data_IF_580807498871
#
_entry.id   IF_580807498871
#
_cell.length_a   1.000
_cell.length_b   1.000
_cell.length_c   1.000
_cell.angle_alpha   90.00
_cell.angle_beta   90.00
_cell.angle_gamma   90.00
#
_symmetry.space_group_name_H-M   'P 1'
#
loop_
_entity.id
_entity.type
_entity.pdbx_description
1 polymer ?
#
# COMPACT_ATOMS: atom_id res chain seq x y z
N UNK A 1 19.57 9.65 9.39
CA UNK A 1 19.07 11.45 9.36
C UNK A 1 17.45 11.13 8.91
N UNK A 2 16.42 11.59 9.05
CA UNK A 2 15.09 11.62 8.73
C UNK A 2 15.59 12.80 7.82
N UNK A 3 15.06 12.71 6.91
CA UNK A 3 14.36 13.70 5.49
C UNK A 3 13.78 14.79 6.03
N UNK A 4 13.87 16.65 5.43
CA UNK A 4 12.64 17.16 5.82
C UNK A 4 11.72 16.94 4.80
N UNK A 5 12.14 16.20 3.73
CA UNK A 5 10.62 16.07 2.76
C UNK A 5 10.29 14.59 2.97
N UNK A 6 9.39 13.99 2.42
CA UNK A 6 8.71 12.68 2.31
C UNK A 6 8.88 12.61 0.92
N UNK A 7 9.12 10.83 0.39
CA UNK A 7 9.46 10.32 -0.76
C UNK A 7 8.34 9.33 -0.74
N UNK A 8 7.59 9.62 -2.11
CA UNK A 8 6.13 9.39 -2.42
C UNK A 8 6.13 8.47 -3.60
N UNK A 9 6.37 7.00 -3.78
CA UNK A 9 6.06 6.49 -4.95
C UNK A 9 4.67 6.42 -5.43
N UNK A 10 4.56 7.15 -6.75
CA UNK A 10 2.68 6.98 -7.33
C UNK A 10 3.27 5.98 -8.22
N UNK A 11 1.68 5.04 -8.39
CA UNK A 11 1.66 3.73 -9.42
C UNK A 11 0.21 4.01 -9.82
N UNK A 12 0.31 4.22 -10.70
CA UNK A 12 -0.95 4.29 -11.87
C UNK A 12 -0.98 2.48 -12.64
N UNK A 13 -1.48 1.61 -12.43
CA UNK A 13 -2.02 0.45 -12.70
C UNK A 13 -2.82 0.43 -14.07
N UNK A 14 -3.87 1.74 -14.40
CA UNK A 14 -4.03 1.53 -15.77
C UNK A 14 -2.89 1.79 -16.97
N UNK A 15 -1.53 2.92 -16.62
CA UNK A 15 -0.61 2.74 -17.77
C UNK A 15 0.00 2.16 -16.85
N UNK A 16 0.47 1.49 -16.02
CA UNK A 16 1.80 0.42 -15.40
C UNK A 16 2.71 1.33 -15.33
N UNK A 17 2.74 2.69 -14.91
CA UNK A 17 3.92 3.17 -14.58
C UNK A 17 3.66 3.68 -13.01
N UNK A 18 4.66 4.01 -12.89
CA UNK A 18 5.52 4.41 -11.09
C UNK A 18 6.22 5.66 -11.29
N UNK A 19 6.43 6.45 -10.92
CA UNK A 19 7.15 7.95 -10.08
C UNK A 19 7.50 7.99 -8.97
N UNK A 20 8.61 8.71 -8.49
CA UNK A 20 9.15 8.72 -6.93
C UNK A 20 8.66 10.45 -6.86
N UNK A 21 7.71 10.74 -6.30
CA UNK A 21 7.95 12.03 -5.93
C UNK A 21 8.52 12.65 -5.00
N UNK A 22 9.25 13.92 -4.42
CA UNK A 22 9.33 14.58 -3.61
C UNK A 22 8.01 15.48 -2.75
N UNK A 23 7.84 15.55 -1.85
CA UNK A 23 6.46 15.96 -1.30
C UNK A 23 7.55 16.61 0.15
N UNK A 24 7.15 18.14 -0.22
CA UNK A 24 7.17 18.60 1.51
C UNK A 24 6.09 18.29 2.87
N UNK A 25 6.46 19.33 3.81
CA UNK A 25 5.42 19.05 4.28
C UNK A 25 5.55 17.99 5.98
N UNK A 26 6.72 17.68 6.07
CA UNK A 26 6.87 16.97 7.30
C UNK A 26 6.65 17.29 8.84
N UNK A 27 7.36 18.46 8.82
CA UNK A 27 6.90 19.24 9.68
C UNK A 27 5.71 19.66 10.45
N UNK A 28 4.93 19.93 9.46
CA UNK A 28 3.33 20.35 9.45
C UNK A 28 2.45 18.61 9.93
N UNK A 29 2.62 17.55 9.28
CA UNK A 29 1.97 16.84 9.37
C UNK A 29 2.75 15.17 9.77
N UNK A 30 4.21 15.22 9.81
CA UNK A 30 4.59 14.41 10.92
C UNK A 30 5.16 12.61 9.91
N UNK A 31 4.26 12.57 9.40
CA UNK A 31 4.13 11.04 8.68
C UNK A 31 2.95 10.08 8.80
N UNK A 32 2.97 8.59 8.62
CA UNK A 32 1.92 8.20 9.02
C UNK A 32 0.30 8.54 8.75
N UNK A 33 -0.12 9.10 9.31
CA UNK A 33 -2.17 9.29 9.20
C UNK A 33 -2.07 10.78 8.71
N UNK A 34 -0.95 11.63 9.47
CA UNK A 34 -1.08 12.94 8.84
C UNK A 34 -1.01 13.04 7.26
N UNK A 35 0.44 12.14 6.79
CA UNK A 35 0.85 12.19 5.34
C UNK A 35 -0.11 11.49 4.63
N UNK A 36 -1.03 10.20 4.98
CA UNK A 36 -2.27 10.10 4.64
C UNK A 36 -3.01 10.59 4.09
N UNK A 37 -3.73 11.33 4.96
CA UNK A 37 -4.75 12.70 5.00
C UNK A 37 -4.56 13.77 3.81
N UNK A 38 -2.91 13.98 3.74
CA UNK A 38 -1.95 15.04 2.88
C UNK A 38 -2.43 14.60 1.67
N UNK A 39 -1.98 12.99 1.24
CA UNK A 39 -2.03 12.42 -0.11
C UNK A 39 -3.20 11.99 -0.53
N UNK A 40 -4.54 11.88 0.47
CA UNK A 40 -5.94 11.76 0.10
C UNK A 40 -6.26 13.51 -0.24
N UNK A 41 -5.93 14.47 -0.06
CA UNK A 41 -6.34 15.62 -0.20
C UNK A 41 -6.12 15.86 -1.53
N UNK A 42 -4.48 15.14 -1.76
CA UNK A 42 -4.19 15.61 -3.36
C UNK A 42 -4.93 14.65 -4.28
N UNK A 43 -4.94 13.11 -4.16
CA UNK A 43 -5.37 12.33 -5.22
C UNK A 43 -6.30 11.78 -4.99
N UNK A 44 -7.87 12.28 -3.68
CA UNK A 44 -8.50 11.35 -3.75
C UNK A 44 -9.78 12.02 -4.24
N UNK A 45 -10.59 11.46 -4.75
CA UNK A 45 -11.75 12.40 -5.23
C UNK A 45 -13.00 12.04 -4.37
N UNK A 46 -13.16 13.23 -3.36
CA UNK A 46 -14.62 12.82 -2.33
C UNK A 46 -15.55 12.84 -3.15
N UNK A 47 -16.11 13.61 -4.11
CA UNK A 47 -17.46 13.27 -4.97
C UNK A 47 -17.42 12.31 -5.61
N UNK A 48 -16.58 11.63 -5.70
CA UNK A 48 -16.91 10.29 -6.81
C UNK A 48 -17.02 8.96 -5.69
N UNK A 49 -17.21 8.04 -6.62
CA UNK A 49 -17.64 6.47 -5.75
C UNK A 49 -16.45 6.29 -4.99
N UNK A 50 -16.09 5.18 -3.99
CA UNK A 50 -15.44 4.23 -3.63
C UNK A 50 -14.76 3.38 -4.56
N UNK A 51 -15.57 3.20 -5.16
CA UNK A 51 -15.00 2.30 -6.58
C UNK A 51 -14.48 2.80 -7.73
N UNK A 52 -14.36 4.08 -8.30
CA UNK A 52 -13.98 4.87 -8.80
C UNK A 52 -12.40 4.71 -9.20
N UNK A 53 -12.08 4.11 -10.28
CA UNK A 53 -10.62 3.43 -10.49
C UNK A 53 -9.65 4.77 -10.22
N UNK A 54 -9.86 5.88 -10.01
CA UNK A 54 -8.94 6.89 -9.85
C UNK A 54 -9.00 7.25 -8.01
N UNK A 55 -10.05 6.31 -7.57
CA UNK A 55 -10.06 6.31 -5.94
C UNK A 55 -8.14 5.87 -5.42
N UNK A 56 -7.23 6.80 -4.76
CA UNK A 56 -6.21 6.41 -4.19
C UNK A 56 -6.37 5.26 -2.95
N UNK A 57 -5.53 4.43 -3.39
CA UNK A 57 -5.40 3.45 -1.72
C UNK A 57 -3.95 3.89 -1.71
N UNK A 58 -3.73 4.52 -0.12
CA UNK A 58 -2.70 5.21 0.07
C UNK A 58 -2.03 4.30 0.77
N UNK A 59 -0.64 3.73 1.35
CA UNK A 59 0.08 3.21 2.35
C UNK A 59 1.54 3.98 2.88
N UNK A 60 1.25 4.60 4.10
CA UNK A 60 1.94 5.24 4.79
C UNK A 60 3.20 4.84 6.10
N UNK A 61 4.42 5.40 5.99
CA UNK A 61 4.69 4.95 7.25
C UNK A 61 5.21 6.13 8.24
N UNK A 62 5.33 6.28 9.54
CA UNK A 62 5.82 7.26 10.12
C UNK A 62 7.32 7.64 10.51
N UNK A 63 7.64 8.74 10.89
CA UNK A 63 9.05 9.29 10.61
C UNK A 63 9.55 8.49 11.30
N UNK A 64 9.41 7.20 12.58
CA UNK A 64 9.86 6.90 13.81
C UNK A 64 10.28 5.68 13.17
N UNK A 65 9.93 5.07 12.27
CA UNK A 65 10.13 3.77 11.39
C UNK A 65 11.17 3.15 11.01
N UNK A 66 11.94 2.15 11.93
CA UNK A 66 13.24 2.09 11.67
C UNK A 66 14.28 2.35 12.44
N UNK A 67 13.84 3.44 13.50
CA UNK A 67 15.08 4.01 13.84
C UNK A 67 14.52 4.08 15.59
N UNK A 68 13.52 3.02 16.11
CA UNK A 68 13.27 2.75 17.55
C UNK A 68 12.49 1.48 17.39
N UNK A 69 12.48 0.73 18.89
CA UNK A 69 11.72 -0.56 18.29
C UNK A 69 10.90 -0.63 18.65
N UNK A 70 10.18 -1.03 17.61
CA UNK A 70 8.29 -1.43 17.60
C UNK A 70 7.55 -0.05 16.94
N UNK A 71 8.28 0.91 16.56
CA UNK A 71 7.64 1.88 15.42
C UNK A 71 7.51 1.11 13.88
N UNK A 72 6.72 0.13 14.09
CA UNK A 72 6.68 -0.79 12.60
C UNK A 72 5.13 -0.75 12.35
N UNK A 73 4.80 0.60 12.15
CA UNK A 73 3.24 0.46 11.82
C UNK A 73 2.75 1.25 10.04
N UNK A 74 2.59 0.74 9.61
CA UNK A 74 2.14 1.17 8.21
C UNK A 74 0.84 1.37 8.22
N UNK A 75 -0.20 2.63 7.97
CA UNK A 75 -1.39 3.19 7.60
C UNK A 75 -1.58 3.27 6.14
N UNK A 76 -2.85 2.88 5.72
CA UNK A 76 -3.50 2.22 4.41
C UNK A 76 -4.68 3.43 4.31
N UNK A 77 -4.78 4.06 4.18
CA UNK A 77 -5.75 5.26 3.71
C UNK A 77 -6.37 5.15 2.57
N UNK A 78 -7.54 5.09 2.32
CA UNK A 78 -8.66 4.97 1.39
C UNK A 78 -9.84 5.71 1.32
N UNK A 79 -10.81 5.73 0.70
CA UNK A 79 -11.96 5.56 0.59
C UNK A 79 -12.96 4.20 0.80
N UNK A 80 -13.77 4.33 1.65
CA UNK A 80 -14.80 3.52 2.69
C UNK A 80 -15.44 2.86 1.90
N UNK A 81 -15.50 1.21 1.32
CA UNK A 81 -16.54 0.84 0.55
C UNK A 81 -17.91 0.74 1.79
N UNK A 82 -17.40 1.15 2.90
CA UNK A 82 -18.53 1.02 3.63
C UNK A 82 -19.99 1.62 4.16
N UNK A 83 -19.05 3.38 3.92
CA UNK A 83 -19.83 4.39 3.91
C UNK A 83 -19.66 5.99 3.31
N UNK A 84 -18.41 5.23 2.35
CA UNK A 84 -18.62 6.10 0.80
C UNK A 84 -17.40 7.58 1.64
N UNK A 85 -16.59 7.61 2.72
CA UNK A 85 -16.14 8.81 3.34
C UNK A 85 -14.49 8.33 3.63
N UNK A 86 -13.74 9.35 3.59
CA UNK A 86 -12.10 8.71 4.07
C UNK A 86 -12.09 8.43 5.02
N UNK A 87 -11.00 7.20 5.43
CA UNK A 87 -11.12 5.99 5.82
C UNK A 87 -9.81 5.65 6.16
N UNK A 88 -8.80 5.19 7.24
CA UNK A 88 -7.52 4.41 7.06
C UNK A 88 -7.77 3.16 8.31
N UNK A 89 -6.73 2.62 7.93
CA UNK A 89 -6.39 1.26 8.61
C UNK A 89 -5.01 1.21 9.05
N UNK A 90 -4.79 0.23 9.94
CA UNK A 90 -3.41 0.19 10.63
C UNK A 90 -2.61 -1.14 10.96
N UNK A 91 -1.96 -1.56 9.68
CA UNK A 91 -1.05 -2.84 9.39
C UNK A 91 0.31 -2.58 10.19
N UNK A 92 0.97 -3.52 10.47
CA UNK A 92 2.69 -2.95 10.68
C UNK A 92 3.07 -4.69 10.60
N UNK A 93 4.37 -4.77 11.68
CA UNK A 93 5.26 -5.28 11.58
C UNK A 93 6.07 -5.40 10.39
N UNK A 94 6.74 -6.18 9.55
CA UNK A 94 7.50 -5.87 8.27
C UNK A 94 7.41 -5.06 7.24
N UNK A 95 6.39 -4.40 7.29
CA UNK A 95 5.85 -3.52 5.87
C UNK A 95 6.32 -2.32 5.87
N UNK A 96 6.18 -1.70 7.26
CA UNK A 96 6.79 -0.14 7.51
C UNK A 96 8.27 -0.47 6.80
N UNK A 97 8.73 -1.42 7.46
CA UNK A 97 10.30 -1.60 7.15
C UNK A 97 10.88 -2.10 6.25
N UNK A 98 10.00 -2.73 5.07
CA UNK A 98 9.79 -2.53 3.68
C UNK A 98 9.69 -1.43 3.05
N UNK A 99 9.22 -0.36 3.59
CA UNK A 99 8.81 0.87 2.83
C UNK A 99 10.22 1.54 3.12
N UNK A 100 10.35 1.70 4.42
CA UNK A 100 11.33 2.40 4.44
C UNK A 100 13.24 2.00 3.80
N UNK A 101 12.84 0.64 3.66
CA UNK A 101 14.26 -0.23 3.08
C UNK A 101 14.07 -0.15 1.48
N UNK A 102 12.85 0.29 1.23
CA UNK A 102 12.66 0.80 -0.55
C UNK A 102 12.88 2.60 -0.44
N UNK A 103 13.40 2.76 0.75
CA UNK A 103 13.24 4.60 0.74
C UNK A 103 12.00 5.25 0.48
N UNK A 104 10.73 4.54 0.70
CA UNK A 104 9.66 5.40 0.66
C UNK A 104 9.08 5.61 1.61
N UNK A 105 8.43 6.40 2.26
CA UNK A 105 7.73 7.17 3.05
C UNK A 105 6.14 6.83 2.72
N UNK A 106 5.85 6.84 1.53
CA UNK A 106 4.17 6.43 1.36
C UNK A 106 4.62 5.81 -0.26
N UNK A 107 3.34 4.82 -0.36
CA UNK A 107 3.02 4.19 -1.57
C UNK A 107 1.78 4.97 -1.78
N UNK A 108 1.55 5.65 -3.38
CA UNK A 108 0.20 5.64 -3.32
C UNK A 108 -0.01 5.26 -4.64
N UNK A 109 -1.15 4.18 -4.74
CA UNK A 109 -1.88 3.29 -6.15
C UNK A 109 -3.13 3.89 -6.78
N UNK A 110 -3.14 4.14 -7.37
CA UNK A 110 -4.38 4.19 -8.51
C UNK A 110 -4.48 3.82 -9.71
N UNK A 111 -5.52 3.83 -10.32
CA UNK A 111 -6.32 3.25 -11.55
C UNK A 111 -6.71 1.54 -11.03
N UNK A 112 -6.98 1.21 -12.32
CA UNK A 112 -7.06 0.03 -12.15
C UNK A 112 -6.38 -0.87 -13.56
N UNK A 113 -6.09 -2.22 -12.85
CA UNK A 113 -5.17 -2.90 -14.12
C UNK A 113 -6.57 -4.06 -14.53
N UNK A 114 -5.97 -4.40 -15.65
CA UNK A 114 -6.80 -4.89 -16.62
C UNK A 114 -6.87 -6.38 -16.46
N UNK A 115 -6.01 -7.02 -15.70
CA UNK A 115 -5.74 -8.32 -14.87
C UNK A 115 -5.07 -8.25 -13.85
N UNK A 116 -5.66 -9.07 -12.57
CA UNK A 116 -4.82 -9.28 -11.37
C UNK A 116 -3.30 -9.38 -11.53
N UNK A 117 -2.92 -8.47 -10.56
CA UNK A 117 -1.52 -7.92 -10.85
C UNK A 117 -0.91 -7.75 -9.83
N UNK A 118 0.20 -7.63 -9.32
CA UNK A 118 1.37 -7.65 -8.40
C UNK A 118 2.28 -6.63 -8.42
N UNK A 119 2.06 -5.54 -7.61
CA UNK A 119 2.90 -4.64 -7.46
C UNK A 119 3.80 -5.23 -6.68
N UNK A 120 5.60 -5.38 -7.22
CA UNK A 120 7.01 -5.27 -6.63
C UNK A 120 7.49 -4.42 -6.58
N UNK A 121 7.59 -3.31 -5.12
CA UNK A 121 8.92 -2.83 -5.46
C UNK A 121 10.49 -3.26 -4.49
N UNK A 122 11.02 -2.72 -5.19
CA UNK A 122 12.77 -2.51 -4.37
C UNK A 122 13.33 -0.91 -4.01
N UNK A 123 14.05 -1.01 -3.89
CA UNK A 123 14.95 0.56 -3.31
C UNK A 123 14.89 1.41 -4.85
N UNK A 124 14.84 0.48 -5.53
CA UNK A 124 15.70 1.27 -7.57
C UNK A 124 14.62 0.49 -8.38
N UNK A 125 13.30 -0.24 -8.33
CA UNK A 125 12.67 -0.77 -9.06
C UNK A 125 11.32 -1.16 -8.77
N UNK A 126 10.82 -0.93 -9.87
CA UNK A 126 9.17 -0.83 -9.77
C UNK A 126 9.00 -2.30 -10.75
N UNK A 127 8.09 -3.15 -10.46
CA UNK A 127 7.53 -4.22 -11.16
C UNK A 127 6.17 -4.27 -11.04
N UNK A 128 4.91 -4.10 -12.54
CA UNK A 128 3.94 -5.25 -12.34
C UNK A 128 3.99 -5.98 -12.96
N UNK A 129 3.34 -7.35 -12.12
CA UNK A 129 3.52 -8.86 -12.71
C UNK A 129 1.83 -8.80 -13.10
N UNK A 130 1.66 -9.10 -14.06
CA UNK A 130 0.33 -10.07 -14.08
C UNK A 130 0.64 -11.44 -13.63
N UNK A 131 -0.52 -11.66 -12.64
CA UNK A 131 -0.87 -13.09 -11.92
C UNK A 131 -1.87 -13.49 -11.96
N UNK A 132 -2.54 -13.70 -13.15
CA UNK A 132 -4.27 -14.01 -13.41
C UNK A 132 -4.52 -15.54 -12.63
N UNK A 133 -4.06 -16.43 -12.28
CA UNK A 133 -3.88 -17.58 -11.64
C UNK A 133 -3.94 -17.81 -9.82
N UNK A 134 -3.83 -16.22 -9.45
CA UNK A 134 -3.68 -16.03 -7.53
C UNK A 134 -5.10 -16.03 -8.00
N UNK A 135 -6.08 -15.50 -8.77
CA UNK A 135 -7.55 -14.96 -8.35
C UNK A 135 -8.26 -15.80 -7.80
N UNK A 136 -8.45 -16.05 -7.16
CA UNK A 136 -10.19 -17.47 -6.53
C UNK A 136 -9.04 -17.79 -5.80
N UNK A 137 -7.78 -17.93 -4.76
CA UNK A 137 -7.01 -18.18 -4.34
C UNK A 137 -7.06 -17.97 -2.75
N UNK A 138 -7.25 -18.39 -1.51
CA UNK A 138 -6.94 -18.04 -0.17
C UNK A 138 -5.55 -16.84 -0.31
N UNK A 139 -5.68 -16.34 0.79
CA UNK A 139 -4.57 -15.59 1.26
C UNK A 139 -3.34 -16.15 1.94
N UNK A 140 -3.03 -17.46 2.08
CA UNK A 140 -2.23 -17.82 2.12
C UNK A 140 -1.31 -18.95 1.02
N UNK A 141 -2.32 -19.49 -0.14
CA UNK A 141 -1.89 -19.73 -1.20
C UNK A 141 -1.06 -18.69 -1.88
N UNK A 142 -2.24 -17.65 -2.36
CA UNK A 142 -1.63 -15.97 -2.88
C UNK A 142 -0.76 -15.72 -2.05
N UNK A 143 -0.23 -15.96 -0.90
CA UNK A 143 1.44 -15.70 -0.42
C UNK A 143 2.37 -16.73 -0.92
N UNK A 144 2.10 -18.00 -1.12
CA UNK A 144 3.19 -19.23 -1.53
C UNK A 144 3.11 -18.86 -2.95
N UNK A 145 2.57 -18.50 -3.60
CA UNK A 145 2.61 -18.04 -5.04
C UNK A 145 3.23 -16.90 -5.48
N UNK A 146 2.91 -15.75 -4.89
CA UNK A 146 3.56 -14.75 -4.72
C UNK A 146 5.51 -14.69 -4.94
N UNK A 147 5.29 -15.22 -3.69
CA UNK A 147 6.74 -15.86 -3.14
C UNK A 147 7.27 -16.55 -4.21
N UNK A 148 6.83 -17.40 -4.91
CA UNK A 148 7.82 -18.20 -6.06
C UNK A 148 8.10 -17.38 -7.58
N UNK A 149 6.90 -16.78 -7.23
CA UNK A 149 6.30 -15.77 -9.28
C UNK A 149 7.28 -15.38 -9.29
N UNK A 150 7.10 -14.25 -7.55
CA UNK A 150 7.96 -12.67 -7.99
C UNK A 150 9.25 -13.11 -7.56
N UNK A 151 10.00 -13.20 -8.42
CA UNK A 151 11.70 -13.48 -7.89
C UNK A 151 12.38 -12.30 -7.49
N UNK A 152 12.25 -11.31 -6.58
CA UNK A 152 13.16 -10.87 -5.82
C UNK A 152 14.24 -11.56 -4.88
N UNK A 153 15.42 -10.87 -4.86
CA UNK A 153 16.57 -11.46 -4.20
C UNK A 153 16.35 -11.37 -2.20
N UNK A 154 17.13 -12.41 -1.82
CA UNK A 154 17.18 -12.23 -0.12
C UNK A 154 16.81 -10.92 0.51
N UNK A 155 16.06 -10.73 1.66
CA UNK A 155 16.21 -9.78 2.39
C UNK A 155 14.46 -9.57 3.02
N UNK A 156 14.60 -8.30 3.24
CA UNK A 156 13.12 -8.16 4.47
C UNK A 156 12.03 -7.63 3.61
N UNK A 157 11.66 -8.88 2.73
CA UNK A 157 10.37 -8.37 2.28
C UNK A 157 9.12 -8.58 3.33
N UNK A 158 8.10 -7.78 2.58
CA UNK A 158 6.30 -8.18 2.71
C UNK A 158 5.63 -8.44 2.20
N UNK A 159 4.55 -9.37 2.19
CA UNK A 159 3.39 -9.45 0.87
C UNK A 159 2.12 -8.68 1.31
N UNK A 160 1.98 -8.14 0.90
CA UNK A 160 0.45 -7.82 1.47
C UNK A 160 -0.57 -8.21 0.42
N UNK A 161 -1.84 -8.97 0.63
CA UNK A 161 -2.64 -9.47 -0.35
C UNK A 161 -3.93 -9.72 0.07
N UNK A 162 -5.10 -9.35 -0.36
CA UNK A 162 -6.43 -9.95 -0.56
C UNK A 162 -6.54 -11.25 -0.61
N UNK A 163 -7.78 -11.98 -0.13
CA UNK A 163 -8.46 -13.22 -0.76
C UNK A 163 -9.76 -12.65 -1.49
N UNK A 164 -10.92 -13.75 -1.47
CA UNK A 164 -11.81 -13.80 -2.66
C UNK A 164 -12.78 -12.81 -1.83
N UNK A 165 -13.03 -12.55 -0.27
CA UNK A 165 -13.57 -11.75 0.28
C UNK A 165 -13.17 -9.89 -0.81
N UNK A 166 -12.20 -9.80 -0.71
CA UNK A 166 -11.78 -8.81 -1.77
C UNK A 166 -11.81 -8.42 -3.17
N UNK A 167 -11.84 -9.69 -3.61
CA UNK A 167 -11.80 -9.84 -5.05
C UNK A 167 -13.92 -9.69 -5.22
N UNK A 168 -14.70 -10.35 -4.66
CA UNK A 168 -15.91 -9.63 -4.64
C UNK A 168 -15.92 -8.50 -4.13
N UNK A 169 -14.80 -7.60 -3.70
CA UNK A 169 -15.27 -6.48 -3.39
C UNK A 169 -16.42 -6.12 -1.89
N UNK A 170 -16.40 -7.16 -1.12
CA UNK A 170 -16.74 -7.18 0.59
C UNK A 170 -16.35 -6.00 1.12
N UNK A 171 -17.52 -4.78 1.68
CA UNK A 171 -17.11 -3.89 2.57
C UNK A 171 -16.36 -4.33 3.61
N UNK A 172 -16.27 -5.08 4.12
CA UNK A 172 -15.88 -6.00 5.29
C UNK A 172 -14.38 -6.36 4.64
N UNK A 173 -13.86 -6.76 3.56
CA UNK A 173 -12.46 -7.61 3.02
C UNK A 173 -11.09 -6.67 3.75
N UNK A 174 -10.38 -7.57 4.25
CA UNK A 174 -8.99 -7.17 4.81
C UNK A 174 -8.16 -7.36 4.07
N UNK A 175 -6.92 -6.27 4.10
CA UNK A 175 -5.75 -6.56 3.23
C UNK A 175 -5.34 -7.61 4.55
N UNK A 176 -4.40 -8.71 3.99
CA UNK A 176 -2.98 -9.75 4.94
C UNK A 176 -1.90 -9.44 4.63
N UNK A 177 -1.83 -8.71 5.82
CA UNK A 177 -0.06 -8.48 5.50
C UNK A 177 0.95 -9.56 6.25
N UNK A 178 1.82 -10.23 5.01
CA UNK A 178 2.90 -11.56 6.18
C UNK A 178 1.53 -12.79 6.19
N UNK A 179 1.96 -13.20 7.31
CA UNK A 179 1.29 -14.52 7.62
C UNK A 179 -0.13 -14.08 9.03
N UNK A 180 -0.04 -13.01 9.93
CA UNK A 180 -0.93 -12.43 10.97
C UNK A 180 -0.97 -10.92 11.19
N UNK A 181 -0.58 -10.48 10.11
CA UNK A 181 -1.04 -8.79 10.06
C UNK A 181 -1.99 -8.57 9.22
N UNK A 182 -2.76 -7.55 9.54
CA UNK A 182 -3.72 -7.03 8.38
C UNK A 182 -4.34 -6.22 8.71
N UNK A 183 -4.69 -5.33 7.64
CA UNK A 183 -4.99 -4.17 7.17
C UNK A 183 -6.98 -4.60 7.65
N UNK A 184 -7.77 -5.06 8.70
CA UNK A 184 -8.98 -5.41 8.90
C UNK A 184 -10.12 -4.54 8.64
N UNK A 185 -10.06 -3.33 9.00
CA UNK A 185 -11.12 -2.54 9.39
C UNK A 185 -11.02 -0.93 9.20
N UNK A 186 -11.59 -0.27 9.03
CA UNK A 186 -12.47 0.82 9.54
C UNK A 186 -12.55 1.08 10.94
#
# INVERSE_FOLDING_TARGET
>A
MIRDNFRVLLVDLATRRGKVETLDGRDTVVGGSGLAALLFTRYGHPARSWRDPDQPLIFTIGPLTGYFPLMSKTVCAFKSPYHDQYAESHGGGRSALALRFADLDALVVVGSAEKPSCIAIGSRDLVIKELPFVWGKNVFETGKMVRSLVKRGGGHRTIMRIGPAGENLSAIAGINVDTYRHFGRL
#
